data_IF_243400401062
#
_entry.id   IF_243400401062
#
_cell.length_a   1.000
_cell.length_b   1.000
_cell.length_c   1.000
_cell.angle_alpha   90.00
_cell.angle_beta   90.00
_cell.angle_gamma   90.00
#
_symmetry.space_group_name_H-M   'P 1'
#
loop_
_entity.id
_entity.type
_entity.pdbx_description
1 polymer ?
#
# COMPACT_ATOMS: atom_id res chain seq x y z
N UNK A 1 -9.67 11.56 -4.29
CA UNK A 1 -9.77 10.24 -3.67
C UNK A 1 -9.59 10.94 -1.75
N UNK A 2 -10.79 10.17 -1.19
CA UNK A 2 -11.08 10.70 0.43
C UNK A 2 -9.88 9.03 1.03
N UNK A 3 -9.91 9.17 2.27
CA UNK A 3 -8.75 8.34 2.73
C UNK A 3 -9.94 6.56 2.93
N UNK A 4 -11.31 7.06 2.74
CA UNK A 4 -11.88 5.77 2.00
C UNK A 4 -11.16 4.79 1.27
N UNK A 5 -11.22 5.72 -0.03
CA UNK A 5 -11.46 5.01 -1.44
C UNK A 5 -9.75 4.31 -1.30
N UNK A 6 -8.60 4.73 -0.49
CA UNK A 6 -7.54 3.96 -0.90
C UNK A 6 -7.22 2.90 0.05
N UNK A 7 -7.93 2.79 1.12
CA UNK A 7 -7.89 1.75 2.03
C UNK A 7 -8.64 0.83 1.11
N UNK A 8 -9.55 0.53 -0.04
CA UNK A 8 -10.32 -0.36 -0.59
C UNK A 8 -9.56 -1.05 -2.20
N UNK A 9 -8.72 0.58 -2.43
CA UNK A 9 -7.86 0.26 -3.62
C UNK A 9 -6.62 -0.85 -3.13
N UNK A 10 -5.87 -0.67 -2.03
CA UNK A 10 -4.73 -1.18 -1.14
C UNK A 10 -5.38 -2.59 -0.26
N UNK A 11 -6.94 -2.81 -0.75
CA UNK A 11 -6.93 -4.34 0.21
C UNK A 11 -8.19 -5.47 -0.23
N UNK A 12 -7.26 -6.49 -1.07
CA UNK A 12 -7.82 -7.84 -1.57
C UNK A 12 -8.05 -8.37 -0.63
N UNK A 13 -9.10 -9.80 -0.51
CA UNK A 13 -9.15 -10.72 0.47
C UNK A 13 -7.98 -11.48 0.19
N UNK A 14 -7.44 -11.65 -1.05
CA UNK A 14 -6.13 -12.48 -1.39
C UNK A 14 -4.79 -11.97 -0.54
N UNK A 15 -4.92 -10.40 0.07
CA UNK A 15 -3.55 -10.14 1.00
C UNK A 15 -3.84 -10.44 2.27
N UNK A 16 -4.74 -10.65 2.75
CA UNK A 16 -4.63 -11.03 4.03
C UNK A 16 -3.73 -12.28 4.94
N UNK A 17 -3.25 -12.87 3.50
CA UNK A 17 -1.71 -14.19 4.01
C UNK A 17 -0.55 -13.33 4.39
N UNK A 18 -0.55 -11.79 3.29
CA UNK A 18 0.36 -11.31 3.30
C UNK A 18 0.45 -9.88 4.53
N UNK A 19 -0.40 -9.86 4.99
CA UNK A 19 -0.96 -8.86 5.69
C UNK A 19 -0.19 -9.07 7.20
N UNK A 20 1.09 -9.35 7.38
CA UNK A 20 1.75 -9.95 8.16
C UNK A 20 1.92 -8.74 9.64
N UNK A 21 1.42 -7.09 9.52
CA UNK A 21 1.37 -6.46 10.72
C UNK A 21 0.75 -5.29 11.04
N UNK A 22 -0.28 -5.21 11.50
CA UNK A 22 -1.24 -4.18 11.72
C UNK A 22 -1.32 -3.48 13.38
N UNK A 23 -1.46 -2.03 13.15
CA UNK A 23 -0.93 -1.29 13.59
C UNK A 23 -2.18 -0.13 14.13
N UNK A 24 -2.70 0.22 15.05
CA UNK A 24 -3.49 1.11 15.65
C UNK A 24 -3.36 2.60 15.52
N UNK A 25 -2.09 2.43 15.10
CA UNK A 25 -1.39 4.09 15.49
C UNK A 25 -0.12 3.75 13.85
N UNK A 26 0.05 5.11 13.71
CA UNK A 26 0.39 5.77 12.17
C UNK A 26 2.02 5.42 12.60
N UNK A 27 2.44 6.18 13.75
CA UNK A 27 4.04 6.13 14.38
C UNK A 27 4.63 4.83 14.95
N UNK A 28 3.72 3.70 14.93
CA UNK A 28 4.34 2.34 15.28
C UNK A 28 4.67 1.86 13.96
N UNK A 29 3.35 1.97 13.36
CA UNK A 29 3.14 1.48 11.59
C UNK A 29 4.65 2.03 11.07
N UNK A 30 4.74 3.17 11.38
CA UNK A 30 6.37 4.13 10.55
C UNK A 30 7.57 3.11 11.37
N UNK A 31 7.41 3.32 12.72
CA UNK A 31 8.62 2.32 13.10
C UNK A 31 8.80 0.73 12.75
N UNK A 32 7.79 0.13 12.83
CA UNK A 32 8.18 -1.19 12.00
C UNK A 32 8.12 -1.60 10.72
N UNK A 33 7.94 -0.25 9.74
CA UNK A 33 8.67 -0.06 8.37
C UNK A 33 9.83 0.48 8.24
N UNK A 34 10.88 1.14 9.33
CA UNK A 34 12.07 1.56 9.11
C UNK A 34 13.01 0.81 9.96
N UNK A 35 11.91 -0.41 10.78
CA UNK A 35 13.10 -1.38 11.42
C UNK A 35 13.03 -2.70 10.87
N UNK A 36 12.00 -3.08 10.55
CA UNK A 36 11.75 -4.47 9.10
C UNK A 36 11.75 -3.95 7.41
N UNK A 37 11.22 -2.87 7.26
CA UNK A 37 10.88 -2.58 5.43
C UNK A 37 9.69 -2.92 5.09
N UNK A 38 9.19 -3.36 4.20
CA UNK A 38 8.08 -3.48 3.44
C UNK A 38 7.43 -2.05 3.04
N UNK A 39 6.29 -2.00 2.96
CA UNK A 39 5.37 -0.88 2.51
C UNK A 39 3.94 -0.71 3.82
N UNK A 40 3.59 0.23 4.18
CA UNK A 40 2.88 0.94 4.87
C UNK A 40 1.75 1.46 4.31
N UNK A 41 0.82 0.81 4.18
CA UNK A 41 -0.54 1.15 4.00
C UNK A 41 -1.88 1.48 4.65
N UNK A 42 -2.63 2.74 4.67
CA UNK A 42 -3.82 3.09 5.52
C UNK A 42 -4.81 2.07 5.10
N UNK A 43 -5.67 1.43 6.15
CA UNK A 43 -7.02 0.83 6.15
C UNK A 43 -7.77 1.42 7.05
N UNK A 44 -8.98 2.14 6.63
CA UNK A 44 -9.78 2.66 7.47
C UNK A 44 -9.56 3.04 8.78
N UNK A 45 -9.15 3.19 9.71
CA UNK A 45 -8.84 3.34 10.60
C UNK A 45 -8.02 3.01 11.29
N UNK A 46 -7.24 2.08 10.65
CA UNK A 46 -5.65 1.17 11.42
C UNK A 46 -4.57 1.40 9.81
N UNK A 47 -3.25 1.34 10.32
CA UNK A 47 -2.71 1.19 9.38
C UNK A 47 -1.68 -0.49 9.45
N UNK A 48 -1.15 -0.95 8.06
CA UNK A 48 -0.72 -2.27 7.73
C UNK A 48 0.21 -1.94 7.38
N UNK A 49 1.33 -2.72 7.69
CA UNK A 49 2.98 -3.04 6.74
C UNK A 49 2.99 -4.53 6.22
N UNK A 50 3.09 -4.85 5.04
CA UNK A 50 2.93 -5.59 4.24
C UNK A 50 4.39 -5.61 3.42
N UNK A 51 4.85 -7.42 2.66
CA UNK A 51 5.77 -7.35 2.28
C UNK A 51 5.89 -7.33 0.71
N UNK A 52 6.98 -6.81 0.44
CA UNK A 52 6.98 -7.06 -1.10
C UNK A 52 6.14 -8.04 -1.87
N UNK A 53 6.06 -8.79 -1.41
CA UNK A 53 5.35 -10.00 -2.15
C UNK A 53 3.65 -9.87 -2.38
N UNK A 54 3.20 -9.04 -1.19
CA UNK A 54 2.06 -8.13 -1.30
C UNK A 54 1.80 -7.52 -2.25
N UNK A 55 2.49 -6.64 -2.58
CA UNK A 55 2.87 -4.90 -3.67
C UNK A 55 2.85 -6.53 -5.09
N UNK A 56 3.15 -7.55 -5.49
CA UNK A 56 3.29 -8.15 -6.67
C UNK A 56 1.62 -8.75 -6.45
N UNK A 57 1.46 -9.51 -5.62
CA UNK A 57 -0.24 -10.01 -5.74
C UNK A 57 -1.05 -8.71 -6.03
N UNK A 58 -0.78 -7.40 -5.52
CA UNK A 58 -1.58 -6.31 -6.18
C UNK A 58 -1.24 -6.23 -7.49
N UNK A 59 -0.60 -7.12 -8.43
CA UNK A 59 -0.48 -6.53 -9.91
C UNK A 59 0.45 -5.63 -10.03
N UNK A 60 0.86 -4.26 -8.69
CA UNK A 60 1.54 -3.93 -9.05
C UNK A 60 3.62 -4.50 -9.05
N UNK A 61 4.41 -3.24 -9.48
CA UNK A 61 5.44 -3.54 -9.70
C UNK A 61 6.29 -3.64 -8.59
N UNK A 62 7.47 -3.88 -8.08
CA UNK A 62 7.68 -3.73 -6.85
C UNK A 62 9.12 -2.62 -6.97
N UNK A 63 9.71 -2.88 -8.66
CA UNK A 63 10.49 -1.78 -9.04
C UNK A 63 10.38 -0.50 -9.13
N UNK A 64 9.18 -0.38 -9.00
CA UNK A 64 8.41 1.29 -9.48
C UNK A 64 8.64 2.47 -8.61
N UNK A 65 9.85 3.59 -9.54
CA UNK A 65 10.39 4.45 -8.73
C UNK A 65 9.32 5.14 -7.96
N UNK A 66 7.99 5.20 -8.19
CA UNK A 66 6.72 5.79 -7.07
C UNK A 66 6.59 5.58 -5.95
N UNK A 67 7.17 4.22 -5.60
CA UNK A 67 7.35 3.41 -4.25
C UNK A 67 7.73 4.30 -3.66
N UNK A 68 9.48 4.58 -4.40
CA UNK A 68 10.61 5.26 -3.17
C UNK A 68 10.17 6.76 -3.39
N UNK A 69 9.62 7.34 -4.25
CA UNK A 69 9.28 8.78 -4.24
C UNK A 69 7.88 9.11 -2.99
N UNK A 70 7.06 8.05 -2.69
CA UNK A 70 6.43 8.20 -1.72
C UNK A 70 7.25 7.78 -0.61
N UNK A 71 8.54 7.18 -0.33
CA UNK A 71 8.97 6.53 1.01
C UNK A 71 8.46 5.25 1.35
N UNK A 72 7.57 4.69 0.13
CA UNK A 72 6.92 3.09 0.74
C UNK A 72 5.66 3.50 1.85
N UNK A 73 5.15 4.22 1.96
CA UNK A 73 4.40 5.56 2.31
C UNK A 73 3.41 5.86 2.11
N UNK A 74 2.01 4.71 1.79
CA UNK A 74 0.81 5.03 1.25
C UNK A 74 -0.24 5.91 2.01
N UNK A 75 0.15 5.30 3.48
CA UNK A 75 -0.60 6.69 4.09
C UNK A 75 -0.20 7.79 4.24
N UNK A 76 1.21 7.77 4.37
CA UNK A 76 1.19 9.74 3.99
C UNK A 76 2.65 9.97 2.97
N UNK A 77 2.19 9.61 1.68
CA UNK A 77 2.98 9.69 0.35
C UNK A 77 3.88 11.16 0.87
N UNK A 78 4.87 10.84 0.72
CA UNK A 78 5.97 11.96 0.05
C UNK A 78 5.85 12.51 -0.78
N UNK A 79 5.11 12.16 -2.08
CA UNK A 79 4.84 12.53 -3.15
C UNK A 79 3.17 12.24 -3.64
N UNK A 80 2.84 13.26 -3.98
CA UNK A 80 1.30 12.95 -3.89
C UNK A 80 1.28 12.44 -5.34
N UNK A 81 2.02 12.92 -6.49
CA UNK A 81 2.02 12.51 -7.80
C UNK A 81 1.91 11.20 -8.04
N UNK A 82 3.14 10.94 -7.45
CA UNK A 82 3.57 9.15 -7.29
C UNK A 82 3.05 8.50 -6.94
N UNK A 83 2.13 8.91 -5.94
CA UNK A 83 1.14 7.95 -4.95
C UNK A 83 -0.34 7.91 -5.82
N UNK A 84 -0.96 8.93 -6.34
CA UNK A 84 -2.08 9.19 -8.15
C UNK A 84 -1.16 7.58 -8.69
N UNK A 85 -0.04 8.16 -9.48
CA UNK A 85 0.31 7.02 -10.67
C UNK A 85 0.10 5.70 -9.89
N UNK A 86 0.61 5.38 -9.12
CA UNK A 86 0.21 3.98 -8.72
C UNK A 86 -1.03 3.46 -8.08
N UNK A 87 -1.78 4.34 -7.59
CA UNK A 87 -3.34 4.13 -7.50
C UNK A 87 -3.94 3.93 -8.57
N UNK A 88 -3.86 4.50 -10.21
CA UNK A 88 -4.02 4.42 -11.39
C UNK A 88 -3.69 3.09 -11.95
N UNK A 89 -2.38 3.00 -11.78
CA UNK A 89 -1.75 1.67 -12.08
C UNK A 89 -2.82 0.31 -11.37
N UNK A 90 -3.06 0.29 -9.80
CA UNK A 90 -3.86 -0.67 -8.50
C UNK A 90 -5.16 -0.59 -9.68
N UNK A 91 -6.17 0.23 -9.96
CA UNK A 91 -7.27 0.24 -10.54
C UNK A 91 -7.33 0.01 -11.87
N UNK A 92 -6.09 -0.40 -12.51
CA UNK A 92 -5.98 -0.72 -14.05
C UNK A 92 -5.97 -2.30 -13.35
N UNK A 93 -4.79 -2.84 -12.89
CA UNK A 93 -5.07 -3.96 -12.47
C UNK A 93 -6.16 -4.52 -11.65
N UNK A 94 -6.75 -4.36 -10.81
CA UNK A 94 -7.95 -5.18 -10.25
C UNK A 94 -8.67 -5.02 -11.58
N UNK A 95 -9.22 -4.26 -12.63
CA UNK A 95 -10.35 -4.31 -13.75
C UNK A 95 -9.61 -5.52 -14.30
N UNK A 96 -8.34 -5.83 -14.50
CA UNK A 96 -7.55 -7.18 -15.43
C UNK A 96 -7.67 -8.01 -14.61
N UNK A 97 -7.91 -8.02 -13.06
CA UNK A 97 -8.35 -9.43 -12.07
C UNK A 97 -9.85 -9.70 -12.38
N UNK A 98 -10.59 -8.95 -12.51
CA UNK A 98 -11.97 -9.00 -12.92
C UNK A 98 -12.49 -9.32 -14.37
N UNK A 99 -11.76 -9.03 -15.10
CA UNK A 99 -12.13 -9.67 -16.89
C UNK A 99 -11.74 -10.75 -17.21
#
# INVERSE_FOLDING_TARGET
MDDKDAGRLWYSGSMDVFLNRWFSSYEDARKSLESEGGFLLPYKHQFFVCEAEAIRTLGLTLDDPDWERIGRDGARPGDRAAYQRLCEKREQAVREERG
#
